data_IF_487380810673
#
_entry.id   IF_487380810673
#
_cell.length_a   1.000
_cell.length_b   1.000
_cell.length_c   1.000
_cell.angle_alpha   90.00
_cell.angle_beta   90.00
_cell.angle_gamma   90.00
#
_symmetry.space_group_name_H-M   'P 1'
#
loop_
_entity.id
_entity.type
_entity.pdbx_description
1 polymer ?
#
# COMPACT_ATOMS: atom_id res chain seq x y z
N UNK A 1 -1.10 -9.54 -4.09
CA UNK A 1 -2.05 -8.22 -4.62
C UNK A 1 -2.34 -9.27 -6.03
N UNK A 2 -3.69 -9.51 -6.47
CA UNK A 2 -4.29 -9.60 -7.67
C UNK A 2 -4.08 -8.72 -8.54
N UNK A 3 -5.13 -7.87 -9.35
CA UNK A 3 -5.58 -6.40 -9.90
C UNK A 3 -5.74 -5.56 -8.58
N UNK A 4 -5.46 -4.62 -8.06
CA UNK A 4 -5.91 -3.81 -7.54
C UNK A 4 -6.51 -2.76 -7.97
N UNK A 5 -7.32 -1.53 -7.76
CA UNK A 5 -7.81 -0.64 -8.08
C UNK A 5 -7.37 -0.05 -9.51
N UNK A 6 -6.00 -0.27 -9.54
CA UNK A 6 -5.21 0.60 -10.60
C UNK A 6 -4.50 0.17 -11.37
N UNK A 7 -4.75 -1.25 -11.42
CA UNK A 7 -3.88 -2.47 -12.67
C UNK A 7 -5.27 -2.81 -13.08
N UNK A 8 -6.44 -2.64 -12.53
CA UNK A 8 -7.60 -3.40 -13.46
C UNK A 8 -7.93 -2.82 -14.85
N UNK A 9 -7.65 -3.67 -16.11
CA UNK A 9 -7.42 -2.90 -17.06
C UNK A 9 -5.97 -2.07 -17.40
N UNK A 10 -5.21 -2.28 -16.37
CA UNK A 10 -3.50 -1.48 -17.71
C UNK A 10 -3.05 -2.58 -17.40
N UNK A 11 -2.69 -3.66 -16.31
CA UNK A 11 -2.01 -4.69 -16.59
C UNK A 11 -2.61 -5.80 -16.64
N UNK A 12 -1.85 -6.71 -17.66
CA UNK A 12 -2.14 -8.05 -18.43
C UNK A 12 -2.49 -8.92 -17.22
N UNK A 13 -1.62 -8.64 -16.29
CA UNK A 13 -1.55 -10.12 -14.81
C UNK A 13 -1.33 -9.51 -13.77
N UNK A 14 -1.62 -9.88 -12.29
CA UNK A 14 -1.72 -9.49 -11.47
C UNK A 14 -0.65 -9.21 -10.80
N UNK A 15 -0.87 -7.59 -10.10
CA UNK A 15 0.81 -7.12 -9.78
C UNK A 15 1.68 -7.91 -8.64
N UNK A 16 1.39 -8.87 -7.97
CA UNK A 16 2.12 -9.96 -7.85
C UNK A 16 3.23 -10.99 -8.63
N UNK A 17 2.31 -11.08 -9.53
CA UNK A 17 3.23 -12.15 -10.51
C UNK A 17 4.36 -11.25 -11.34
N UNK A 18 4.21 -9.80 -12.02
CA UNK A 18 4.93 -8.88 -12.20
C UNK A 18 5.98 -8.61 -11.19
N UNK A 19 5.90 -8.30 -10.10
CA UNK A 19 6.84 -8.03 -8.91
C UNK A 19 7.81 -9.40 -8.76
N UNK A 20 6.80 -10.57 -8.87
CA UNK A 20 7.61 -11.70 -8.66
C UNK A 20 8.79 -12.22 -9.83
N UNK A 21 8.31 -12.20 -10.50
CA UNK A 21 9.48 -12.23 -12.11
C UNK A 21 10.21 -11.05 -12.34
N UNK A 22 9.72 -10.09 -12.09
CA UNK A 22 11.21 -9.34 -11.49
C UNK A 22 12.33 -9.45 -11.02
N UNK A 23 11.34 -9.27 -9.68
CA UNK A 23 12.66 -10.04 -8.44
C UNK A 23 13.81 -11.24 -8.86
N UNK A 24 13.24 -12.81 -9.42
CA UNK A 24 13.37 -13.60 -9.99
C UNK A 24 14.46 -12.94 -11.23
N UNK A 25 14.40 -11.86 -11.79
CA UNK A 25 15.13 -12.19 -12.96
C UNK A 25 16.24 -10.90 -12.75
N UNK A 26 16.68 -9.87 -11.35
CA UNK A 26 17.01 -9.47 -10.71
C UNK A 26 18.31 -10.18 -9.53
N UNK A 27 17.66 -11.59 -9.51
CA UNK A 27 18.49 -12.61 -8.66
C UNK A 27 17.85 -13.20 -7.67
N UNK A 28 16.67 -13.23 -6.97
CA UNK A 28 16.33 -13.86 -6.27
C UNK A 28 15.77 -15.10 -6.32
N UNK A 29 16.18 -16.11 -5.69
CA UNK A 29 15.93 -17.57 -5.85
C UNK A 29 14.28 -17.69 -5.87
N UNK A 30 13.51 -18.66 -6.83
CA UNK A 30 12.15 -19.28 -7.18
C UNK A 30 12.00 -19.47 -5.79
N UNK A 31 12.84 -20.55 -5.43
CA UNK A 31 12.44 -21.20 -4.31
C UNK A 31 11.78 -20.54 -3.17
N UNK A 32 12.29 -19.26 -3.07
CA UNK A 32 12.17 -18.58 -1.30
C UNK A 32 10.86 -17.73 -1.66
N UNK A 33 10.70 -17.61 -2.94
CA UNK A 33 9.53 -16.15 -3.41
C UNK A 33 8.02 -16.93 -3.13
N UNK A 34 7.18 -16.21 -2.95
CA UNK A 34 5.78 -16.84 -2.35
C UNK A 34 4.98 -15.47 -3.50
N UNK A 35 4.19 -15.82 -4.13
CA UNK A 35 3.30 -15.10 -4.35
C UNK A 35 1.81 -15.30 -4.43
N UNK A 36 1.47 -14.31 -3.66
CA UNK A 36 -0.29 -14.16 -3.42
C UNK A 36 -0.95 -13.57 -4.31
N UNK A 37 -2.10 -13.66 -5.08
CA UNK A 37 -1.81 -13.03 -6.92
C UNK A 37 -3.79 -12.75 -6.57
N UNK A 38 -4.62 -12.81 -5.51
CA UNK A 38 -6.30 -12.91 -5.76
C UNK A 38 -6.21 -11.45 -4.64
N UNK A 39 -5.76 -10.73 -3.93
CA UNK A 39 -6.25 -10.06 -3.13
C UNK A 39 -6.14 -8.68 -4.37
N UNK A 40 -7.73 -7.66 -3.88
CA UNK A 40 -8.09 -6.27 -4.86
C UNK A 40 -7.69 -5.28 -3.98
N UNK A 41 -7.16 -5.33 -2.77
CA UNK A 41 -7.12 -4.28 -1.89
C UNK A 41 -6.65 -4.50 -0.68
N UNK A 42 -5.83 -3.25 0.04
CA UNK A 42 -5.04 -3.38 0.86
C UNK A 42 -5.49 -4.50 2.31
N UNK A 43 -6.64 -4.20 2.49
CA UNK A 43 -6.83 -5.76 3.54
C UNK A 43 -6.56 -7.00 3.04
N UNK A 44 -7.37 -7.59 2.12
CA UNK A 44 -7.28 -8.68 1.35
C UNK A 44 -5.49 -9.02 1.03
N UNK A 45 -4.90 -8.14 0.66
CA UNK A 45 -3.35 -8.40 0.71
C UNK A 45 -2.78 -8.76 2.42
N UNK A 46 -3.03 -7.88 3.25
CA UNK A 46 -2.55 -8.80 4.36
C UNK A 46 -3.44 -10.00 4.83
N UNK A 47 -4.71 -10.17 4.19
CA UNK A 47 -5.13 -11.74 4.85
C UNK A 47 -5.21 -12.92 4.26
N UNK A 48 -5.02 -12.62 3.04
CA UNK A 48 -4.37 -13.29 1.97
C UNK A 48 -2.83 -13.53 2.15
N UNK A 49 -1.74 -12.90 2.45
CA UNK A 49 -0.66 -12.83 2.53
C UNK A 49 -0.52 -14.38 4.02
N UNK A 50 -1.12 -13.34 4.99
CA UNK A 50 -1.30 -14.16 6.61
C UNK A 50 -1.46 -15.69 5.89
N UNK A 51 -2.56 -15.64 5.58
CA UNK A 51 -3.08 -17.24 5.12
C UNK A 51 -1.87 -18.10 4.59
N UNK A 52 -1.41 -17.31 3.59
CA UNK A 52 -0.55 -18.19 2.94
C UNK A 52 1.00 -18.49 3.32
N UNK A 53 0.86 -18.10 4.38
CA UNK A 53 2.32 -18.01 5.37
C UNK A 53 1.81 -19.49 6.24
N UNK A 54 0.72 -18.82 7.02
CA UNK A 54 -0.23 -20.27 7.48
C UNK A 54 -0.02 -21.68 6.93
N UNK A 55 -0.38 -21.22 5.65
CA UNK A 55 -0.75 -22.59 5.17
C UNK A 55 0.59 -24.08 4.75
N UNK A 56 1.83 -22.47 4.78
CA UNK A 56 2.99 -22.98 4.69
C UNK A 56 3.49 -23.64 6.34
N UNK A 57 2.82 -23.71 7.30
CA UNK A 57 3.21 -23.34 8.63
C UNK A 57 4.00 -22.68 9.07
N UNK A 58 4.33 -21.07 9.07
CA UNK A 58 5.27 -19.97 9.09
C UNK A 58 4.69 -19.46 10.15
N UNK A 59 5.05 -19.02 10.76
CA UNK A 59 4.76 -17.94 12.19
C UNK A 59 5.75 -17.31 12.26
N UNK A 60 5.13 -16.10 11.85
CA UNK A 60 6.32 -14.56 11.23
C UNK A 60 5.77 -13.93 12.71
N UNK A 61 6.80 -13.01 13.30
CA UNK A 61 7.06 -12.51 14.15
C UNK A 61 7.68 -10.80 14.53
N UNK A 62 8.84 -11.16 12.72
CA UNK A 62 9.35 -9.95 12.41
C UNK A 62 9.01 -9.72 10.59
N UNK A 63 8.54 -8.59 10.30
CA UNK A 63 8.16 -8.82 8.96
C UNK A 63 8.58 -7.11 7.94
N UNK A 64 9.23 -6.73 6.81
CA UNK A 64 9.80 -5.74 6.26
C UNK A 64 8.52 -5.84 5.40
N UNK A 65 7.42 -4.73 5.29
CA UNK A 65 6.61 -4.16 4.13
C UNK A 65 6.93 -3.09 3.19
N UNK A 66 7.39 -3.48 2.15
CA UNK A 66 7.60 -2.36 1.63
C UNK A 66 6.54 -1.83 0.40
N UNK A 67 6.32 -0.23 0.18
CA UNK A 67 5.24 -0.16 -0.34
C UNK A 67 6.00 1.40 -0.75
N UNK A 68 4.75 2.04 -1.88
CA UNK A 68 5.14 3.61 -2.38
C UNK A 68 5.45 4.39 -1.64
N UNK A 69 6.41 5.52 -1.74
CA UNK A 69 6.49 6.38 -0.28
C UNK A 69 4.81 7.13 -0.03
N UNK A 70 4.34 7.14 -0.54
CA UNK A 70 3.06 8.15 -0.20
C UNK A 70 2.20 7.14 0.47
N UNK A 71 1.98 5.74 0.70
CA UNK A 71 1.15 4.99 0.91
C UNK A 71 1.73 4.29 2.58
N UNK A 72 3.15 4.51 2.76
CA UNK A 72 4.04 3.99 3.65
C UNK A 72 3.06 3.65 5.42
N UNK A 73 2.43 5.67 5.66
CA UNK A 73 1.28 5.27 6.39
C UNK A 73 0.21 4.58 7.07
N UNK A 74 -0.47 4.41 5.76
CA UNK A 74 -1.42 4.00 5.42
C UNK A 74 -1.29 2.03 5.51
N UNK A 75 0.06 1.87 4.93
CA UNK A 75 0.33 0.49 4.82
C UNK A 75 0.61 0.40 6.56
N UNK A 76 1.81 0.98 7.49
CA UNK A 76 1.62 0.91 8.83
C UNK A 76 0.41 0.50 9.78
N UNK A 77 -0.62 1.96 9.24
CA UNK A 77 -1.97 1.27 9.99
C UNK A 77 -2.94 0.32 9.89
N UNK A 78 -3.05 -0.08 8.44
CA UNK A 78 -3.07 -1.27 8.22
C UNK A 78 -2.80 -2.92 8.52
N UNK A 79 -1.61 -2.78 8.51
CA UNK A 79 -0.67 -3.92 9.09
C UNK A 79 -0.92 -4.40 10.37
N UNK A 80 -0.87 -3.06 11.15
CA UNK A 80 -0.77 -3.17 12.86
C UNK A 80 -2.10 -3.51 13.15
N UNK A 81 -3.07 -2.69 12.92
CA UNK A 81 -4.29 -3.59 12.77
C UNK A 81 -4.56 -4.90 12.68
N UNK A 82 -4.69 -5.19 11.50
CA UNK A 82 -5.06 -6.96 10.96
C UNK A 82 -4.14 -8.19 11.30
N UNK A 83 -2.88 -7.16 11.31
CA UNK A 83 -2.17 -8.44 11.47
C UNK A 83 -1.00 -8.26 12.45
N UNK A 84 -1.61 -7.98 13.99
CA UNK A 84 -0.80 -7.32 15.30
C UNK A 84 0.28 -8.38 15.54
N UNK A 85 0.09 -9.39 15.66
CA UNK A 85 1.15 -10.30 16.00
C UNK A 85 2.63 -10.34 15.75
N UNK A 86 2.83 -9.30 14.82
CA UNK A 86 4.16 -9.30 13.66
C UNK A 86 4.80 -7.49 13.93
N UNK A 87 5.72 -7.50 14.47
CA UNK A 87 6.09 -6.55 14.43
C UNK A 87 6.84 -5.98 12.81
N UNK A 88 6.19 -5.03 12.55
CA UNK A 88 6.28 -4.34 10.92
C UNK A 88 7.42 -3.07 10.97
N UNK A 89 8.58 -3.44 9.86
CA UNK A 89 8.92 -2.23 9.59
C UNK A 89 8.34 -1.95 8.60
N UNK A 90 8.17 -0.71 8.13
CA UNK A 90 7.92 0.13 6.73
C UNK A 90 8.87 0.53 6.02
N UNK A 91 9.18 0.44 4.59
CA UNK A 91 10.06 1.06 3.92
C UNK A 91 9.29 1.27 2.21
N UNK A 92 9.99 2.20 1.73
CA UNK A 92 10.01 2.41 0.13
C UNK A 92 11.10 2.91 -0.31
N UNK A 93 11.33 3.56 -1.51
CA UNK A 93 12.12 3.17 -2.45
C UNK A 93 12.60 5.20 -1.81
N UNK A 94 13.91 5.85 -1.33
CA UNK A 94 14.08 6.89 -0.56
C UNK A 94 14.41 8.01 -1.56
N UNK A 95 13.27 8.01 -2.37
CA UNK A 95 12.87 9.09 -2.98
C UNK A 95 11.86 9.85 -3.00
N UNK A 96 12.34 11.32 -3.01
CA UNK A 96 11.12 12.65 -2.78
C UNK A 96 10.45 12.35 -3.48
N UNK A 97 9.47 13.71 -3.31
CA UNK A 97 7.95 13.68 -4.53
C UNK A 97 8.30 13.62 -5.81
N UNK A 98 9.47 14.35 -6.35
CA UNK A 98 9.54 14.98 -7.75
C UNK A 98 10.15 13.61 -8.52
N UNK A 99 11.43 13.39 -7.74
CA UNK A 99 12.04 11.94 -8.03
C UNK A 99 11.21 10.38 -8.33
N UNK A 100 9.92 10.38 -7.41
CA UNK A 100 9.06 9.51 -7.78
C UNK A 100 8.08 9.65 -8.73
N UNK A 101 8.01 11.05 -9.16
CA UNK A 101 7.37 11.22 -10.67
C UNK A 101 7.90 10.79 -11.36
N UNK A 102 9.25 11.69 -11.74
CA UNK A 102 10.35 11.44 -12.73
C UNK A 102 9.94 9.90 -13.75
N UNK A 103 9.55 8.92 -13.27
CA UNK A 103 9.71 7.73 -14.24
C UNK A 103 8.40 7.62 -14.53
N UNK A 104 7.60 8.83 -15.27
CA UNK A 104 6.73 8.43 -16.16
C UNK A 104 4.98 9.10 -15.24
N UNK A 105 5.04 9.05 -14.11
CA UNK A 105 4.05 8.78 -13.53
C UNK A 105 3.69 10.43 -12.87
N UNK A 106 2.54 11.01 -13.12
CA UNK A 106 1.97 11.95 -13.24
C UNK A 106 2.07 12.49 -11.34
N UNK A 107 2.19 13.46 -11.10
CA UNK A 107 2.71 14.49 -9.89
C UNK A 107 1.00 15.06 -10.05
N UNK A 108 0.47 15.26 -10.49
CA UNK A 108 -0.80 15.45 -10.26
C UNK A 108 -2.21 13.90 -9.84
N UNK A 109 -1.52 12.97 -10.28
CA UNK A 109 -2.28 11.93 -10.01
C UNK A 109 -1.97 11.18 -8.61
N UNK A 110 -0.44 11.48 -8.46
CA UNK A 110 -0.01 11.08 -7.27
C UNK A 110 -0.84 12.35 -5.71
N UNK A 111 -0.71 13.30 -6.00
CA UNK A 111 -1.54 14.08 -5.52
C UNK A 111 -2.58 13.79 -5.44
N UNK A 112 -3.29 13.68 -5.55
CA UNK A 112 -4.90 13.00 -5.93
C UNK A 112 -5.03 11.90 -5.21
N UNK A 113 -4.23 10.85 -5.34
CA UNK A 113 -4.09 9.30 -4.61
C UNK A 113 -3.90 9.28 -3.38
N UNK A 114 -3.08 10.48 -2.89
CA UNK A 114 -2.48 10.92 -1.81
C UNK A 114 -3.63 11.81 -0.81
N UNK A 115 -4.00 12.86 -1.42
CA UNK A 115 -5.42 13.04 -0.40
C UNK A 115 -6.52 11.67 -0.31
N UNK A 116 -6.83 10.93 -1.34
CA UNK A 116 -7.97 9.59 -1.18
C UNK A 116 -7.02 8.88 -0.10
N UNK A 117 -6.05 8.60 -0.01
CA UNK A 117 -5.27 7.59 0.75
C UNK A 117 -5.31 8.68 2.35
N UNK A 118 -4.97 9.58 2.39
CA UNK A 118 -5.73 10.64 3.38
C UNK A 118 -6.27 10.63 4.08
N UNK A 119 -7.81 10.52 3.45
CA UNK A 119 -9.44 10.00 4.06
C UNK A 119 -8.98 8.94 4.26
N UNK A 120 -8.75 8.01 3.90
CA UNK A 120 -8.80 6.56 4.56
C UNK A 120 -7.92 6.48 5.96
N UNK A 121 -6.77 6.99 6.07
CA UNK A 121 -6.27 7.28 7.61
C UNK A 121 -7.13 7.95 8.36
N UNK A 122 -7.75 8.53 8.37
CA UNK A 122 -9.07 8.93 8.87
C UNK A 122 -9.97 8.74 9.02
N UNK A 123 -10.58 8.04 8.35
CA UNK A 123 -11.81 6.92 8.13
C UNK A 123 -11.58 5.27 8.43
N UNK A 124 -10.88 5.26 8.13
CA UNK A 124 -10.71 3.79 8.40
C UNK A 124 -10.91 2.78 9.60
N UNK A 125 -10.15 3.73 10.43
CA UNK A 125 -10.21 3.24 11.77
C UNK A 125 -10.99 3.03 12.45
N UNK A 126 -12.05 3.88 12.12
CA UNK A 126 -13.55 4.20 13.12
C UNK A 126 -14.36 2.66 12.27
N UNK A 127 -13.78 2.36 11.44
CA UNK A 127 -14.62 1.14 10.45
C UNK A 127 -14.04 -0.20 10.43
N UNK A 128 -12.61 -0.34 11.60
CA UNK A 128 -11.72 -1.49 12.41
C UNK A 128 -10.91 -1.80 11.10
N UNK A 129 -10.53 -1.18 10.11
CA UNK A 129 -9.24 -1.26 9.05
C UNK A 129 -8.30 -0.92 9.39
N UNK A 130 -7.79 -0.01 10.15
CA UNK A 130 -7.11 0.62 10.52
C UNK A 130 -6.83 0.43 12.20
N UNK A 131 -5.08 1.02 12.44
CA UNK A 131 -5.10 2.06 13.87
C UNK A 131 -5.46 3.11 13.70
N UNK A 132 -5.57 3.98 14.88
CA UNK A 132 -5.21 5.52 14.50
C UNK A 132 -4.24 6.37 14.44
N UNK A 133 -4.28 6.92 13.77
CA UNK A 133 -2.73 7.84 13.27
C UNK A 133 -2.83 9.20 13.73
N UNK A 134 -1.86 9.81 14.30
CA UNK A 134 -1.42 11.48 14.83
C UNK A 134 -1.74 11.91 13.50
N UNK A 135 -2.23 12.97 13.32
CA UNK A 135 -2.05 13.87 12.08
C UNK A 135 -2.48 14.93 12.57
N UNK A 136 -1.29 15.91 12.45
CA UNK A 136 -0.89 17.66 12.82
C UNK A 136 -2.11 18.26 11.90
N UNK A 137 -2.43 19.83 12.54
CA UNK A 137 -3.02 20.73 11.84
C UNK A 137 -2.46 21.37 10.47
N UNK A 138 -1.75 21.15 10.16
CA UNK A 138 -0.65 21.66 9.11
C UNK A 138 -1.52 20.42 7.53
N UNK A 139 -1.15 19.12 8.40
CA UNK A 139 -1.32 18.09 7.47
C UNK A 139 -2.83 18.15 6.92
N UNK A 140 -3.80 18.51 8.03
CA UNK A 140 -5.21 18.88 7.46
C UNK A 140 -5.49 19.48 6.97
N UNK A 141 -4.78 20.70 7.00
CA UNK A 141 -5.36 22.14 6.17
C UNK A 141 -4.69 21.94 4.69
N UNK A 142 -3.66 21.11 4.42
CA UNK A 142 -2.91 20.64 3.11
C UNK A 142 -4.00 19.88 2.60
N UNK A 143 -4.43 19.07 3.10
CA UNK A 143 -5.33 18.18 2.65
C UNK A 143 -7.35 18.52 2.21
N UNK A 144 -7.12 19.73 2.99
CA UNK A 144 -8.45 20.91 2.76
C UNK A 144 -8.26 21.63 1.98
N UNK A 145 -6.88 22.02 1.60
CA UNK A 145 -6.48 23.28 0.29
C UNK A 145 -6.50 22.46 -1.09
N UNK A 146 -5.81 21.28 -0.84
CA UNK A 146 -6.25 20.15 -1.78
C UNK A 146 -7.36 19.79 -2.71
N UNK A 147 -8.35 19.39 -1.67
CA UNK A 147 -9.78 19.23 -2.16
C UNK A 147 -9.95 20.46 -2.85
N UNK A 148 -10.12 21.88 -2.42
CA UNK A 148 -10.89 23.00 -2.42
C UNK A 148 -10.02 23.15 -4.17
N UNK A 149 -8.62 22.47 -4.58
CA UNK A 149 -8.23 22.56 -6.03
C UNK A 149 -8.51 21.31 -6.62
N UNK A 150 -9.29 20.50 -6.40
CA UNK A 150 -10.35 19.40 -7.37
C UNK A 150 -8.93 18.21 -7.20
N UNK A 151 -8.24 17.95 -6.39
CA UNK A 151 -7.61 16.79 -6.42
C UNK A 151 -8.53 15.99 -5.46
N UNK A 152 -9.86 15.10 -6.35
CA UNK A 152 -10.78 14.58 -5.07
C UNK A 152 -11.28 13.02 -5.71
N UNK A 153 -10.63 13.08 -6.83
CA UNK A 153 -10.71 12.17 -7.69
C UNK A 153 -10.42 10.73 -7.14
N UNK A 154 -9.80 10.39 -5.98
CA UNK A 154 -9.70 9.33 -5.19
C UNK A 154 -10.44 8.93 -3.88
N UNK A 155 -10.87 10.18 -3.39
CA UNK A 155 -12.28 10.06 -2.14
C UNK A 155 -12.83 9.30 -2.05
N UNK A 156 -12.90 8.25 -1.40
CA UNK A 156 -14.37 7.45 -1.09
C UNK A 156 -15.38 8.17 -1.38
N UNK A 157 -16.11 7.48 -1.81
CA UNK A 157 -17.54 7.99 -1.78
C UNK A 157 -18.10 6.70 -1.30
#
# INVERSE_FOLDING_TARGET
GGFGNWTEGVFERPEAQLISERAIDLGLPREIVMTESNATNTGENIKYSKALLESKGMKIKRAIAIQKPYMERRAHASLTKQWSDVEWQITSPQLDFNAYCQGGISKALVTEIMVGDFQRILEYPKRGFQTEQFVDDKVRAAYAFLIKKGFDGHLMK
#
